data_IF_401887560738
#
_entry.id   IF_401887560738
#
_cell.length_a   1.000
_cell.length_b   1.000
_cell.length_c   1.000
_cell.angle_alpha   90.00
_cell.angle_beta   90.00
_cell.angle_gamma   90.00
#
_symmetry.space_group_name_H-M   'P 1'
#
loop_
_entity.id
_entity.type
_entity.pdbx_description
1 polymer ?
#
# COMPACT_ATOMS: atom_id res chain seq x y z
N UNK A 1 73.84 17.36 -4.85
CA UNK A 1 73.62 17.50 -4.13
C UNK A 1 71.94 17.99 -3.64
N UNK A 2 70.72 17.99 -3.72
CA UNK A 2 69.59 19.13 -3.69
C UNK A 2 68.68 18.84 -2.71
N UNK A 3 68.27 19.52 -1.54
CA UNK A 3 67.58 19.12 -0.38
C UNK A 3 66.19 19.32 -0.81
N UNK A 4 66.17 18.15 -0.49
CA UNK A 4 64.19 18.08 -0.41
C UNK A 4 63.58 19.18 0.79
N UNK A 5 62.00 19.80 0.47
CA UNK A 5 61.63 20.38 1.46
C UNK A 5 61.03 19.13 2.17
N UNK A 6 61.20 19.33 3.66
CA UNK A 6 60.33 18.08 4.41
C UNK A 6 59.02 18.88 5.05
N UNK A 7 57.82 18.61 4.46
CA UNK A 7 56.21 19.03 4.50
C UNK A 7 56.52 18.27 6.05
N UNK A 8 56.48 19.13 6.83
CA UNK A 8 56.16 19.00 8.56
C UNK A 8 54.71 18.26 8.34
N UNK A 9 54.36 17.17 9.27
CA UNK A 9 53.19 16.43 8.91
C UNK A 9 52.09 17.69 10.00
N UNK A 10 50.56 17.97 9.30
CA UNK A 10 49.90 19.06 10.04
C UNK A 10 49.53 18.56 11.52
N UNK A 11 49.97 19.82 12.36
CA UNK A 11 49.67 19.54 13.75
C UNK A 11 48.59 19.32 13.86
N UNK A 12 47.72 18.47 14.53
CA UNK A 12 46.62 17.88 14.40
C UNK A 12 46.13 19.25 16.23
N UNK A 13 45.34 20.23 16.08
CA UNK A 13 44.83 21.04 17.07
C UNK A 13 43.91 20.79 17.86
N UNK A 14 43.39 20.02 18.71
CA UNK A 14 42.08 20.14 19.46
C UNK A 14 41.90 21.17 19.92
N UNK A 15 40.82 21.62 19.24
CA UNK A 15 39.85 23.06 19.34
C UNK A 15 39.17 22.55 20.66
N UNK A 16 39.25 23.14 21.87
CA UNK A 16 38.50 23.19 22.96
C UNK A 16 36.88 24.22 22.56
N UNK A 17 36.01 24.05 22.55
CA UNK A 17 34.64 24.75 21.96
C UNK A 17 34.24 24.56 23.49
N UNK A 18 34.37 26.15 23.72
CA UNK A 18 33.65 27.10 24.86
C UNK A 18 32.42 28.39 24.44
N UNK A 19 32.02 28.03 23.56
CA UNK A 19 30.92 28.08 22.89
C UNK A 19 30.77 29.61 22.05
N UNK A 20 31.76 30.48 22.26
CA UNK A 20 32.19 31.65 21.49
C UNK A 20 33.08 31.53 20.51
N UNK A 21 33.20 30.31 19.98
CA UNK A 21 33.56 30.11 18.76
C UNK A 21 32.87 30.93 18.01
N UNK A 22 33.75 31.81 16.70
CA UNK A 22 33.21 32.05 15.46
C UNK A 22 33.35 31.68 13.99
N UNK A 23 32.86 31.18 13.28
CA UNK A 23 33.33 30.76 11.93
C UNK A 23 32.48 31.45 10.98
N UNK A 24 32.96 31.54 9.79
CA UNK A 24 32.26 32.20 8.75
C UNK A 24 31.45 31.64 7.86
N UNK A 25 30.83 32.48 7.55
CA UNK A 25 29.09 31.82 6.54
C UNK A 25 29.63 30.82 5.71
N UNK A 26 30.75 30.64 5.23
CA UNK A 26 31.17 29.82 4.28
C UNK A 26 31.92 28.61 4.99
N UNK A 27 32.50 28.48 6.10
CA UNK A 27 33.27 27.49 7.14
C UNK A 27 31.96 27.03 7.45
N UNK A 28 30.38 27.42 7.76
CA UNK A 28 29.37 27.16 8.59
C UNK A 28 28.96 26.30 7.51
N UNK A 29 28.84 26.65 6.01
CA UNK A 29 27.94 26.11 5.69
C UNK A 29 28.78 24.42 4.90
N UNK A 30 29.84 24.94 4.88
CA UNK A 30 31.01 23.90 4.45
C UNK A 30 31.12 22.63 5.63
N UNK A 31 30.89 23.00 6.73
CA UNK A 31 30.98 22.38 7.92
C UNK A 31 29.74 21.53 8.28
N UNK A 32 28.50 22.06 7.76
CA UNK A 32 26.99 21.44 8.29
C UNK A 32 26.68 21.01 6.38
N UNK A 33 27.61 20.82 5.27
CA UNK A 33 27.14 20.19 4.58
C UNK A 33 25.74 20.82 3.91
N UNK A 34 25.79 22.07 3.87
CA UNK A 34 24.69 22.63 3.01
C UNK A 34 25.77 24.35 2.12
N UNK A 35 24.12 24.54 1.79
CA UNK A 35 24.69 25.76 0.67
C UNK A 35 24.68 27.13 1.77
N UNK A 36 25.73 27.90 1.31
CA UNK A 36 25.60 29.51 2.01
C UNK A 36 24.18 29.84 1.85
N UNK A 37 23.11 30.17 0.83
CA UNK A 37 21.68 30.33 0.55
C UNK A 37 21.10 29.40 1.90
N UNK A 38 21.15 28.09 1.73
CA UNK A 38 20.49 27.41 3.20
C UNK A 38 20.75 28.08 4.32
N UNK A 39 21.91 27.90 4.66
CA UNK A 39 22.49 28.03 5.93
C UNK A 39 21.38 29.98 6.35
N UNK A 40 21.29 30.45 5.41
CA UNK A 40 20.81 31.79 5.53
C UNK A 40 19.61 31.91 5.95
N UNK A 41 18.57 30.76 5.19
CA UNK A 41 17.01 30.12 5.34
C UNK A 41 16.90 29.20 6.47
N UNK A 42 18.19 28.86 7.26
CA UNK A 42 18.03 27.99 8.21
C UNK A 42 17.80 29.48 9.56
N UNK A 43 18.82 30.57 8.83
CA UNK A 43 18.57 31.76 10.32
C UNK A 43 17.08 32.71 10.11
N UNK A 44 16.68 32.85 8.98
CA UNK A 44 15.66 33.69 8.87
C UNK A 44 14.57 32.88 9.75
N UNK A 45 14.46 31.40 9.01
CA UNK A 45 13.57 30.60 9.97
C UNK A 45 13.59 30.10 11.28
N UNK A 46 14.69 30.93 12.16
CA UNK A 46 14.96 31.10 13.43
C UNK A 46 15.57 29.92 14.21
N UNK A 47 16.26 28.94 13.04
CA UNK A 47 16.65 27.97 14.01
C UNK A 47 17.84 28.25 13.76
N UNK A 48 18.88 28.82 13.30
CA UNK A 48 19.85 29.66 13.49
C UNK A 48 20.58 30.82 13.42
N UNK A 49 21.37 31.39 14.56
CA UNK A 49 21.71 32.58 14.72
C UNK A 49 21.71 33.50 13.79
N UNK A 50 21.36 35.00 13.56
CA UNK A 50 21.48 35.70 12.09
C UNK A 50 23.26 35.97 12.03
N UNK A 51 23.76 35.65 11.11
CA UNK A 51 25.75 36.48 11.06
C UNK A 51 25.57 38.05 11.66
N UNK A 52 26.50 38.04 12.71
CA UNK A 52 26.73 39.23 12.90
C UNK A 52 28.37 39.54 11.79
N UNK A 53 28.14 40.26 11.44
CA UNK A 53 29.62 40.38 10.52
C UNK A 53 30.14 39.63 9.84
N UNK A 54 29.16 38.97 9.23
CA UNK A 54 29.22 37.55 8.38
C UNK A 54 29.70 36.31 8.75
N UNK A 55 29.78 36.40 10.24
CA UNK A 55 30.13 35.28 11.27
C UNK A 55 29.14 34.74 11.76
N UNK A 56 28.96 33.72 11.91
CA UNK A 56 28.12 32.43 12.93
C UNK A 56 28.62 31.72 14.12
N UNK A 57 27.93 31.61 15.09
CA UNK A 57 28.38 31.16 16.31
C UNK A 57 28.63 29.49 16.35
N UNK A 58 29.49 29.05 16.19
CA UNK A 58 29.97 27.86 15.76
C UNK A 58 28.79 26.38 16.30
N UNK A 59 28.83 26.75 17.97
CA UNK A 59 28.18 25.55 18.40
C UNK A 59 26.43 25.65 18.16
N UNK A 60 26.13 27.15 18.08
CA UNK A 60 24.85 27.41 18.08
C UNK A 60 24.33 27.01 16.11
N UNK A 61 25.06 27.00 15.58
CA UNK A 61 24.56 26.64 14.21
C UNK A 61 24.50 25.26 14.04
N UNK A 62 25.61 24.35 14.51
CA UNK A 62 25.16 23.46 14.77
C UNK A 62 24.05 22.58 15.45
N UNK A 63 23.77 23.09 16.36
CA UNK A 63 22.43 23.00 17.36
C UNK A 63 21.28 22.76 16.64
N UNK A 64 21.50 24.67 15.63
CA UNK A 64 20.22 24.56 15.44
C UNK A 64 20.25 24.34 14.13
N UNK A 65 21.20 23.47 13.24
CA UNK A 65 20.72 22.74 12.43
C UNK A 65 20.31 21.19 12.47
N UNK A 66 21.13 20.71 13.57
CA UNK A 66 20.31 19.15 14.13
C UNK A 66 18.62 19.72 14.65
N UNK A 67 18.82 20.80 15.61
CA UNK A 67 16.89 21.11 15.58
C UNK A 67 16.11 21.06 14.49
N UNK A 68 16.76 21.32 13.15
CA UNK A 68 16.02 21.92 11.78
C UNK A 68 15.81 20.61 11.63
N UNK A 69 16.70 19.47 10.96
CA UNK A 69 16.29 18.08 10.71
C UNK A 69 15.31 17.71 11.58
N UNK A 70 15.49 17.66 12.82
CA UNK A 70 14.20 16.56 13.96
C UNK A 70 13.37 16.86 13.59
N UNK A 71 13.05 18.57 13.77
CA UNK A 71 11.75 19.22 13.21
C UNK A 71 11.40 18.55 11.81
N UNK A 72 11.89 18.44 10.58
CA UNK A 72 11.70 18.12 9.30
C UNK A 72 10.86 16.82 9.61
N UNK A 73 11.77 15.50 9.88
CA UNK A 73 11.53 14.42 10.08
C UNK A 73 10.05 14.12 10.99
N UNK A 74 10.07 15.28 12.15
CA UNK A 74 8.29 14.77 12.98
C UNK A 74 7.32 15.26 12.07
N UNK A 75 7.53 16.25 10.86
CA UNK A 75 6.48 17.07 10.24
C UNK A 75 6.44 15.75 8.94
N UNK A 76 7.59 15.34 8.62
CA UNK A 76 6.92 14.11 7.67
C UNK A 76 6.76 13.07 7.95
N UNK A 77 6.97 12.92 9.15
CA UNK A 77 6.38 10.94 9.68
C UNK A 77 4.77 11.94 10.18
N UNK A 78 4.73 12.67 10.82
CA UNK A 78 3.08 13.07 10.52
C UNK A 78 2.21 13.22 9.42
N UNK A 79 2.80 13.86 8.26
CA UNK A 79 2.10 13.80 6.96
C UNK A 79 1.91 12.60 6.41
N UNK A 80 3.26 11.85 6.57
CA UNK A 80 2.74 10.28 5.83
C UNK A 80 2.03 9.67 6.46
N UNK A 81 2.06 9.68 7.86
CA UNK A 81 0.65 9.18 8.58
C UNK A 81 -0.44 9.44 8.04
N UNK A 82 -0.84 10.75 8.68
CA UNK A 82 -1.66 11.52 7.77
C UNK A 82 -2.83 10.97 6.49
N UNK A 83 -2.10 11.30 5.73
CA UNK A 83 -1.91 10.74 3.87
C UNK A 83 -2.21 8.76 3.93
N UNK A 84 -1.63 8.16 4.71
CA UNK A 84 -2.02 6.91 4.74
C UNK A 84 -3.34 6.57 5.33
N UNK A 85 -3.69 7.33 6.47
CA UNK A 85 -5.15 7.06 7.31
C UNK A 85 -6.38 7.64 5.90
N UNK A 86 -6.16 8.77 5.17
CA UNK A 86 -7.12 9.24 4.24
C UNK A 86 -7.22 8.36 2.87
N UNK A 87 -5.90 7.88 2.36
CA UNK A 87 -6.30 6.72 1.38
C UNK A 87 -7.12 5.52 1.78
N UNK A 88 -7.01 5.09 3.12
CA UNK A 88 -7.63 4.44 3.28
C UNK A 88 -8.95 3.94 3.56
N UNK A 89 -8.96 5.08 4.04
CA UNK A 89 -10.52 5.38 4.31
C UNK A 89 -11.79 5.92 3.16
N UNK A 90 -10.34 6.76 1.68
CA UNK A 90 -10.74 7.02 0.57
C UNK A 90 -11.35 5.54 0.11
N UNK A 91 -10.61 4.54 0.05
CA UNK A 91 -10.68 3.46 -0.33
C UNK A 91 -12.20 2.58 0.27
N UNK A 92 -12.09 2.31 1.32
CA UNK A 92 -13.40 2.19 2.09
C UNK A 92 -14.77 2.85 1.50
N UNK A 93 -14.92 4.04 1.44
CA UNK A 93 -15.39 4.64 0.60
C UNK A 93 -15.84 4.49 -0.90
N UNK A 94 -15.22 4.20 -1.12
CA UNK A 94 -15.19 3.49 -3.13
C UNK A 94 -15.71 2.24 -3.02
N UNK A 95 -15.22 1.45 -2.08
CA UNK A 95 -15.91 -0.04 -1.97
C UNK A 95 -17.35 0.13 -1.75
N UNK A 96 -17.96 0.85 -0.47
CA UNK A 96 -18.79 1.04 -0.21
C UNK A 96 -19.96 1.68 -0.74
N UNK A 97 -19.81 2.81 -1.76
CA UNK A 97 -20.28 3.15 -3.67
C UNK A 97 -20.75 2.32 -4.22
N UNK A 98 -19.27 1.42 -4.64
CA UNK A 98 -19.84 0.53 -5.77
C UNK A 98 -20.67 -0.69 -5.06
N UNK A 99 -20.90 -1.10 -3.73
CA UNK A 99 -21.40 -1.64 -3.27
C UNK A 99 -23.11 -1.34 -3.45
N UNK A 100 -23.34 -0.19 -2.48
CA UNK A 100 -24.56 0.67 -2.91
C UNK A 100 -25.20 0.74 -4.37
N UNK A 101 -23.69 0.56 -5.56
CA UNK A 101 -24.43 1.01 -6.76
C UNK A 101 -24.22 0.10 -7.40
N UNK A 102 -24.29 -1.12 -6.75
CA UNK A 102 -24.58 -2.80 -7.66
C UNK A 102 -23.84 -3.08 -8.76
N UNK A 103 -22.54 -2.33 -8.42
CA UNK A 103 -21.38 -3.38 -9.03
C UNK A 103 -20.25 -4.41 -8.18
N UNK A 104 -20.13 -4.14 -7.47
CA UNK A 104 -19.50 -5.10 -6.25
C UNK A 104 -20.85 -5.96 -5.46
N UNK A 105 -20.82 -7.53 -5.46
CA UNK A 105 -21.86 -8.41 -4.90
C UNK A 105 -20.88 -9.02 -3.74
N UNK A 106 -21.08 -9.68 -2.58
CA UNK A 106 -20.73 -10.38 -2.05
C UNK A 106 -20.67 -11.44 -2.03
N UNK A 107 -19.39 -12.51 -2.71
CA UNK A 107 -19.54 -13.89 -3.31
C UNK A 107 -20.44 -14.72 -2.57
N UNK A 108 -20.17 -14.90 -1.23
CA UNK A 108 -21.22 -15.89 -0.22
C UNK A 108 -22.99 -15.15 -0.75
N UNK A 109 -23.17 -14.30 -0.83
CA UNK A 109 -24.24 -14.38 -1.72
C UNK A 109 -24.78 -14.51 -2.30
N UNK A 110 -23.74 -14.58 -3.72
CA UNK A 110 -24.29 -15.16 -4.99
C UNK A 110 -24.21 -16.79 -4.77
N UNK A 111 -23.65 -16.70 -4.16
CA UNK A 111 -23.46 -19.01 -3.38
C UNK A 111 -24.76 -19.24 -2.98
N UNK A 112 -25.19 -18.72 -2.03
CA UNK A 112 -26.66 -18.41 -1.45
C UNK A 112 -27.61 -18.80 -2.42
N UNK A 113 -28.05 -17.12 -3.10
CA UNK A 113 -28.67 -17.62 -3.56
C UNK A 113 -28.65 -18.45 -5.07
N UNK A 114 -27.37 -18.72 -5.71
CA UNK A 114 -27.57 -19.81 -6.37
C UNK A 114 -27.76 -21.21 -6.21
N UNK A 115 -27.46 -21.36 -4.71
CA UNK A 115 -27.40 -23.18 -4.15
C UNK A 115 -29.86 -22.90 -3.82
N UNK A 116 -29.68 -22.09 -3.59
CA UNK A 116 -31.67 -21.45 -3.56
C UNK A 116 -32.01 -22.06 -4.47
N UNK A 117 -31.30 -21.40 -5.81
CA UNK A 117 -32.29 -21.35 -6.93
C UNK A 117 -32.24 -23.16 -7.90
N UNK A 118 -31.01 -24.28 -7.47
CA UNK A 118 -30.64 -25.12 -7.78
C UNK A 118 -31.55 -26.27 -6.75
N UNK A 119 -31.77 -25.94 -5.36
CA UNK A 119 -32.33 -26.71 -4.47
C UNK A 119 -33.83 -26.17 -4.94
N UNK A 120 -34.35 -25.31 -5.11
CA UNK A 120 -35.53 -25.29 -5.74
C UNK A 120 -36.11 -26.09 -6.94
N UNK A 121 -35.29 -25.41 -8.01
CA UNK A 121 -35.44 -26.88 -9.63
C UNK A 121 -35.51 -28.44 -8.74
N UNK A 122 -34.26 -28.81 -8.11
CA UNK A 122 -34.51 -29.95 -7.38
C UNK A 122 -35.71 -30.44 -6.99
N UNK A 123 -35.84 -29.57 -6.16
CA UNK A 123 -37.73 -30.20 -5.29
C UNK A 123 -38.68 -29.94 -6.31
N UNK A 124 -38.83 -29.17 -7.40
CA UNK A 124 -39.88 -29.08 -8.49
C UNK A 124 -39.87 -30.38 -9.61
N UNK A 125 -37.95 -30.76 -9.36
CA UNK A 125 -37.88 -31.83 -10.74
C UNK A 125 -38.36 -32.82 -9.58
N UNK A 126 -38.55 -33.24 -8.42
CA UNK A 126 -38.51 -34.40 -7.58
C UNK A 126 -39.81 -35.74 -7.85
N UNK A 127 -40.76 -34.91 -8.18
CA UNK A 127 -41.86 -35.49 -8.31
C UNK A 127 -42.04 -36.19 -10.09
N UNK A 128 -41.62 -35.96 -10.76
CA UNK A 128 -41.26 -35.38 -12.46
C UNK A 128 -41.30 -36.85 -12.49
N UNK A 129 -40.36 -38.21 -12.02
CA UNK A 129 -40.52 -39.70 -12.16
C UNK A 129 -41.75 -40.60 -12.02
N UNK A 130 -42.05 -40.02 -10.47
CA UNK A 130 -43.55 -40.37 -10.54
C UNK A 130 -44.57 -40.03 -11.60
N UNK A 131 -44.86 -38.59 -12.16
CA UNK A 131 -46.04 -38.46 -12.93
C UNK A 131 -45.74 -38.81 -14.83
N UNK A 132 -44.80 -39.20 -14.86
CA UNK A 132 -44.46 -39.62 -16.03
C UNK A 132 -44.41 -41.22 -16.72
N UNK A 133 -44.10 -41.99 -15.14
CA UNK A 133 -44.48 -43.24 -15.38
C UNK A 133 -44.71 -44.61 -13.91
N UNK A 134 -45.95 -45.12 -14.50
CA UNK A 134 -45.99 -46.50 -13.26
C UNK A 134 -45.11 -47.31 -13.02
N UNK A 135 -44.39 -47.51 -14.17
CA UNK A 135 -43.15 -48.69 -14.17
C UNK A 135 -41.81 -48.32 -13.46
N UNK A 136 -41.64 -49.11 -12.34
CA UNK A 136 -40.62 -48.57 -10.95
C UNK A 136 -39.48 -48.91 -11.91
N UNK A 137 -39.10 -49.58 -12.31
CA UNK A 137 -37.47 -50.02 -13.33
C UNK A 137 -37.17 -48.59 -14.18
N UNK A 138 -38.34 -48.04 -15.07
CA UNK A 138 -38.07 -46.85 -15.83
C UNK A 138 -38.14 -45.61 -14.88
N UNK A 139 -39.28 -45.06 -13.59
CA UNK A 139 -38.45 -44.18 -12.78
C UNK A 139 -37.92 -43.68 -12.54
N UNK A 140 -36.92 -45.43 -11.43
CA UNK A 140 -35.00 -45.23 -11.26
C UNK A 140 -34.07 -44.76 -12.23
N UNK A 141 -34.64 -45.19 -13.12
CA UNK A 141 -33.34 -44.94 -14.34
C UNK A 141 -33.79 -43.38 -14.43
N UNK A 142 -34.92 -42.38 -14.62
CA UNK A 142 -35.58 -41.29 -14.51
C UNK A 142 -34.79 -40.55 -13.55
N UNK A 143 -35.40 -40.77 -12.33
CA UNK A 143 -33.98 -40.74 -11.04
C UNK A 143 -32.93 -40.82 -10.99
N UNK A 144 -32.21 -41.52 -11.49
CA UNK A 144 -30.95 -41.46 -11.25
C UNK A 144 -30.29 -40.20 -12.53
N UNK A 145 -30.91 -40.36 -13.68
CA UNK A 145 -30.93 -39.66 -14.69
C UNK A 145 -30.57 -37.91 -14.23
N UNK A 146 -31.79 -37.81 -13.11
CA UNK A 146 -31.82 -36.77 -12.66
C UNK A 146 -30.91 -36.00 -11.85
N UNK A 147 -30.97 -37.03 -11.37
CA UNK A 147 -29.90 -36.80 -9.79
C UNK A 147 -28.28 -36.89 -10.65
N UNK A 148 -28.01 -37.60 -11.62
CA UNK A 148 -26.96 -37.24 -12.25
C UNK A 148 -26.45 -35.74 -12.33
N UNK A 149 -27.70 -35.51 -13.24
CA UNK A 149 -27.40 -34.05 -13.61
C UNK A 149 -27.57 -32.90 -12.72
N UNK A 150 -28.67 -32.98 -11.31
CA UNK A 150 -28.20 -32.59 -10.42
C UNK A 150 -26.55 -31.94 -9.95
N UNK A 151 -25.81 -33.08 -9.70
CA UNK A 151 -24.54 -33.63 -9.32
C UNK A 151 -23.58 -32.93 -10.03
N UNK A 152 -23.79 -33.09 -11.46
CA UNK A 152 -23.27 -32.22 -12.49
C UNK A 152 -23.10 -30.96 -12.62
N UNK A 153 -24.01 -30.39 -12.24
CA UNK A 153 -24.66 -29.10 -12.20
C UNK A 153 -23.88 -28.28 -10.99
N UNK A 154 -24.19 -28.96 -9.82
CA UNK A 154 -23.60 -28.56 -8.27
C UNK A 154 -21.67 -28.41 -8.63
N UNK A 155 -21.41 -29.82 -9.41
CA UNK A 155 -19.85 -29.59 -9.37
C UNK A 155 -19.42 -28.15 -10.15
N UNK A 156 -19.87 -27.81 -11.50
CA UNK A 156 -19.21 -26.63 -12.30
C UNK A 156 -19.62 -25.41 -11.43
N UNK A 157 -20.85 -25.10 -10.42
CA UNK A 157 -21.18 -24.27 -10.31
C UNK A 157 -19.80 -24.49 -8.74
N UNK A 158 -19.92 -24.88 -8.33
CA UNK A 158 -18.33 -25.14 -7.24
C UNK A 158 -16.92 -24.71 -7.74
N UNK A 159 -16.74 -25.58 -9.11
CA UNK A 159 -15.58 -24.41 -10.02
C UNK A 159 -15.55 -23.35 -10.32
N UNK A 160 -16.42 -22.99 -10.78
CA UNK A 160 -16.69 -21.42 -11.02
C UNK A 160 -16.66 -20.52 -9.64
N UNK A 161 -17.25 -20.99 -8.33
CA UNK A 161 -17.42 -20.32 -7.42
C UNK A 161 -15.49 -20.33 -6.79
N UNK A 162 -14.77 -21.42 -7.05
CA UNK A 162 -13.68 -21.16 -6.51
C UNK A 162 -12.85 -20.40 -7.42
N UNK A 163 -12.90 -20.43 -8.86
CA UNK A 163 -12.37 -19.52 -9.46
C UNK A 163 -12.54 -18.13 -9.79
N UNK A 164 -14.38 -17.56 -8.92
CA UNK A 164 -14.30 -16.58 -8.65
C UNK A 164 -13.51 -15.69 -7.42
N UNK A 165 -13.27 -17.22 -6.24
CA UNK A 165 -12.33 -16.65 -5.36
C UNK A 165 -10.96 -16.73 -5.44
N UNK A 166 -10.44 -17.42 -6.27
CA UNK A 166 -9.19 -17.16 -7.21
C UNK A 166 -8.76 -15.99 -7.92
N UNK A 167 -9.90 -15.08 -8.32
CA UNK A 167 -9.85 -13.93 -9.27
C UNK A 167 -10.01 -14.46 -10.58
N UNK A 168 -9.99 -15.45 -10.56
CA UNK A 168 -9.98 -16.09 -12.17
C UNK A 168 -11.51 -16.05 -13.33
N UNK A 169 -11.48 -16.07 -14.20
CA UNK A 169 -12.43 -16.13 -14.68
C UNK A 169 -13.59 -17.35 -14.73
N UNK A 170 -14.72 -17.64 -14.21
CA UNK A 170 -15.63 -19.01 -13.66
C UNK A 170 -15.77 -19.12 -14.93
N UNK A 171 -15.85 -18.80 -15.48
CA UNK A 171 -16.84 -19.79 -17.23
C UNK A 171 -15.64 -19.87 -17.83
N UNK A 172 -14.55 -19.97 -17.69
CA UNK A 172 -13.41 -20.32 -18.53
C UNK A 172 -13.60 -19.59 -20.04
N UNK A 173 -14.27 -18.55 -20.72
CA UNK A 173 -14.47 -17.90 -21.33
C UNK A 173 -13.08 -17.17 -21.80
N UNK A 174 -11.75 -18.01 -22.06
CA UNK A 174 -10.64 -17.45 -22.73
C UNK A 174 -11.25 -17.17 -23.84
N UNK A 175 -11.47 -15.77 -24.28
CA UNK A 175 -11.56 -15.25 -25.73
C UNK A 175 -10.53 -15.92 -26.26
N UNK A 176 -10.41 -16.46 -26.83
CA UNK A 176 -9.56 -17.21 -28.25
C UNK A 176 -9.78 -15.41 -29.13
N UNK A 177 -9.53 -14.50 -28.60
CA UNK A 177 -8.94 -13.26 -29.68
C UNK A 177 -7.51 -13.72 -30.22
N UNK A 178 -6.92 -14.41 -31.06
CA UNK A 178 -5.97 -14.32 -31.35
C UNK A 178 -6.82 -14.72 -32.75
N UNK A 179 -6.88 -13.55 -33.64
CA UNK A 179 -6.98 -14.01 -35.02
C UNK A 179 -6.90 -12.87 -35.87
#
# INVERSE_FOLDING_TARGET
>A
MAKKPTVAPPATRVLALTGDEVISASGAASLLGVTTQWLRQLAANGYVPAAVKGKYPLVEAVQGYVRSLKDEERRSTKSAADNGLKAARQREVELRIAKEEGRLVELDDVEAVSSSILATLRAELAGLPASVTRDVKLRDEIEKGLNGAFARSQNKFREASEALRAGRDPLGTDREDDA
#
